data_IF_544996297376
#
_entry.id   IF_544996297376
#
_cell.length_a   1.000
_cell.length_b   1.000
_cell.length_c   1.000
_cell.angle_alpha   90.00
_cell.angle_beta   90.00
_cell.angle_gamma   90.00
#
_symmetry.space_group_name_H-M   'P 1'
#
loop_
_entity.id
_entity.type
_entity.pdbx_description
1 polymer ?
#
# COMPACT_ATOMS: atom_id res chain seq x y z
N UNK A 1 18.70 3.11 -2.48
CA UNK A 1 17.81 3.07 -3.61
C UNK A 1 16.19 2.93 -2.81
N UNK A 2 16.47 2.85 -1.84
CA UNK A 2 14.83 1.95 -1.34
C UNK A 2 14.51 3.15 -0.66
N UNK A 3 14.91 4.17 -0.38
CA UNK A 3 14.43 5.21 0.37
C UNK A 3 14.24 5.65 -0.71
N UNK A 4 14.43 6.18 -2.02
CA UNK A 4 14.31 6.74 -3.14
C UNK A 4 12.83 6.33 -3.84
N UNK A 5 12.28 5.23 -3.48
CA UNK A 5 11.26 4.40 -3.89
C UNK A 5 9.98 5.32 -3.00
N UNK A 6 10.11 5.37 -1.43
CA UNK A 6 9.46 4.89 -0.32
C UNK A 6 9.28 6.79 -0.67
N UNK A 7 9.53 7.62 -0.61
CA UNK A 7 9.64 8.82 -0.98
C UNK A 7 9.03 8.92 -2.30
N UNK A 8 9.12 8.45 -3.37
CA UNK A 8 7.98 8.69 -4.22
C UNK A 8 6.83 8.01 -3.79
N UNK A 9 6.68 6.45 -3.34
CA UNK A 9 5.06 5.88 -3.22
C UNK A 9 4.39 7.09 -2.28
N UNK A 10 5.24 8.25 -1.55
CA UNK A 10 4.28 8.87 -0.51
C UNK A 10 3.64 10.02 -1.42
N UNK A 11 4.71 10.57 -2.21
CA UNK A 11 4.44 11.33 -3.20
C UNK A 11 3.83 11.51 -4.20
N UNK A 12 3.46 10.69 -4.47
CA UNK A 12 2.28 9.64 -6.05
C UNK A 12 1.26 9.54 -4.99
N UNK A 13 0.84 9.01 -4.07
CA UNK A 13 -0.13 8.73 -3.49
C UNK A 13 -0.79 9.65 -2.41
N UNK A 14 -0.10 10.68 -2.19
CA UNK A 14 -0.64 11.91 -1.87
C UNK A 14 -1.14 12.91 -3.28
N UNK A 15 -0.25 13.05 -4.23
CA UNK A 15 -1.40 13.69 -5.31
C UNK A 15 -2.25 12.47 -5.42
N UNK A 16 -2.34 11.62 -5.82
CA UNK A 16 -3.67 11.03 -5.67
C UNK A 16 -4.45 11.19 -5.31
N UNK A 17 -4.44 11.48 -3.63
CA UNK A 17 -5.39 11.63 -2.98
C UNK A 17 -5.63 13.11 -2.78
N UNK A 18 -4.94 13.85 -3.36
CA UNK A 18 -5.38 15.34 -3.47
C UNK A 18 -6.23 14.85 -4.70
N UNK A 19 -5.95 14.86 -6.02
CA UNK A 19 -7.00 14.50 -7.09
C UNK A 19 -8.37 14.10 -6.56
N UNK A 20 -8.32 12.74 -5.62
CA UNK A 20 -9.45 12.63 -5.11
C UNK A 20 -10.28 13.20 -4.81
N UNK A 21 -9.21 14.26 -3.74
CA UNK A 21 -10.52 15.52 -2.89
C UNK A 21 -11.17 16.22 -3.94
N UNK A 22 -10.03 16.93 -4.79
CA UNK A 22 -10.34 17.82 -5.85
C UNK A 22 -11.50 18.02 -6.72
N UNK A 23 -10.95 16.63 -7.49
CA UNK A 23 -11.09 16.10 -8.90
C UNK A 23 -12.35 15.29 -9.20
N UNK A 24 -12.53 14.29 -8.13
CA UNK A 24 -13.62 13.46 -8.28
C UNK A 24 -14.77 13.95 -8.20
N UNK A 25 -15.18 13.42 -8.97
CA UNK A 25 -16.71 13.17 -9.89
C UNK A 25 -18.19 13.00 -8.73
N UNK A 26 -18.96 13.87 -8.66
CA UNK A 26 -19.70 13.47 -7.56
C UNK A 26 -20.72 11.91 -7.69
N UNK A 27 -20.58 11.53 -8.87
CA UNK A 27 -21.30 10.52 -9.20
C UNK A 27 -20.42 8.86 -8.67
N UNK A 28 -18.78 9.01 -8.70
CA UNK A 28 -18.40 8.14 -7.56
C UNK A 28 -18.50 7.88 -6.01
N UNK A 29 -19.38 8.66 -5.43
CA UNK A 29 -19.83 8.55 -4.39
C UNK A 29 -18.87 7.35 -3.25
N UNK A 30 -19.60 6.18 -3.57
CA UNK A 30 -18.56 5.01 -2.32
C UNK A 30 -17.67 4.87 -2.79
N UNK A 31 -17.18 4.75 -4.21
CA UNK A 31 -16.33 4.21 -5.11
C UNK A 31 -14.77 5.65 -4.59
N UNK A 32 -15.45 7.02 -4.11
CA UNK A 32 -14.66 7.80 -4.18
C UNK A 32 -13.93 6.90 -2.18
N UNK A 33 -14.48 7.22 -2.06
CA UNK A 33 -13.99 6.32 -0.45
C UNK A 33 -12.71 5.16 -0.67
N UNK A 34 -13.64 4.18 -1.72
CA UNK A 34 -12.90 3.32 -1.21
C UNK A 34 -11.40 3.39 -2.31
N UNK A 35 -11.04 4.44 -2.76
CA UNK A 35 -9.89 5.06 -3.39
C UNK A 35 -9.20 5.98 -2.03
N UNK A 36 -9.56 6.83 -1.40
CA UNK A 36 -9.47 7.17 -0.47
C UNK A 36 -8.48 5.99 0.48
N UNK A 37 -9.21 5.20 0.84
CA UNK A 37 -8.66 3.71 1.72
C UNK A 37 -6.98 3.03 1.08
N UNK A 38 -7.55 3.51 -0.47
CA UNK A 38 -6.60 2.85 -1.13
C UNK A 38 -5.33 3.38 -0.56
N UNK A 39 -5.08 5.03 -1.20
CA UNK A 39 -3.86 5.78 -1.31
C UNK A 39 -3.64 5.94 0.08
N UNK A 40 -4.48 6.09 1.38
CA UNK A 40 -3.78 6.01 2.84
C UNK A 40 -3.01 4.72 3.21
N UNK A 41 -3.74 3.86 2.30
CA UNK A 41 -2.68 2.20 3.17
C UNK A 41 -1.49 2.23 2.35
N UNK A 42 -1.45 2.73 0.72
CA UNK A 42 -0.52 3.10 -0.03
C UNK A 42 0.99 3.71 1.08
N UNK A 43 0.04 5.21 1.41
CA UNK A 43 1.52 5.52 1.79
C UNK A 43 1.45 5.12 3.51
N UNK A 44 0.96 4.21 4.59
CA UNK A 44 1.22 3.70 5.26
C UNK A 44 2.01 2.17 4.91
N UNK A 45 2.18 1.86 4.04
CA UNK A 45 2.59 1.18 3.38
C UNK A 45 4.17 1.33 3.00
N UNK A 46 4.20 2.68 1.90
CA UNK A 46 5.68 3.35 1.90
C UNK A 46 6.17 3.72 3.28
N UNK A 47 5.11 4.24 4.34
CA UNK A 47 6.35 4.52 5.65
C UNK A 47 6.88 3.13 6.33
N UNK A 48 6.05 2.54 6.16
CA UNK A 48 6.42 1.46 6.93
C UNK A 48 7.83 0.54 6.39
N UNK A 49 7.69 0.85 5.16
CA UNK A 49 8.71 0.47 4.24
C UNK A 49 9.86 1.02 4.73
N UNK A 50 9.95 2.57 4.96
CA UNK A 50 10.69 3.82 4.80
C UNK A 50 11.47 3.37 6.88
N UNK A 51 10.59 3.20 7.54
CA UNK A 51 10.96 2.64 8.76
C UNK A 51 11.85 1.30 8.93
N UNK A 52 10.87 0.50 8.35
CA UNK A 52 11.72 -1.19 8.64
C UNK A 52 12.73 -1.74 7.84
N UNK A 53 12.56 -0.85 6.74
CA UNK A 53 13.40 -1.23 5.77
C UNK A 53 13.71 -2.59 5.37
N UNK A 54 12.58 -3.42 4.90
CA UNK A 54 12.46 -5.01 4.96
C UNK A 54 13.54 -5.34 3.65
N UNK A 55 14.35 -6.35 3.60
CA UNK A 55 15.19 -6.66 2.73
C UNK A 55 14.77 -8.07 2.87
N UNK A 56 14.55 -9.23 1.27
CA UNK A 56 14.22 -10.13 1.25
C UNK A 56 15.38 -10.61 0.35
N UNK A 57 15.89 -12.27 0.70
CA UNK A 57 16.57 -13.17 0.20
C UNK A 57 15.62 -14.26 -0.16
N UNK A 58 16.14 -14.26 -1.50
CA UNK A 58 15.73 -15.76 -2.04
C UNK A 58 16.79 -17.46 -1.96
N UNK A 59 17.03 -18.18 -1.32
CA UNK A 59 18.14 -19.09 -1.83
C UNK A 59 16.81 -20.78 -1.77
N UNK A 60 17.46 -21.19 -3.02
CA UNK A 60 16.46 -22.47 -3.39
C UNK A 60 15.07 -22.10 -2.88
N UNK A 61 14.13 -22.68 -2.04
CA UNK A 61 13.14 -23.16 -1.78
C UNK A 61 12.71 -22.27 -0.80
N UNK A 62 13.88 -21.95 -0.32
CA UNK A 62 12.97 -20.47 1.16
C UNK A 62 13.28 -19.48 0.66
N UNK A 63 12.56 -18.44 1.48
CA UNK A 63 12.18 -16.83 1.24
C UNK A 63 12.16 -16.90 2.48
N UNK A 64 13.06 -15.62 2.66
CA UNK A 64 13.72 -15.43 3.90
C UNK A 64 13.24 -13.24 3.66
N UNK A 65 12.86 -13.04 5.06
CA UNK A 65 12.84 -11.62 5.16
C UNK A 65 13.37 -11.16 6.42
N UNK A 66 13.70 -10.08 6.08
CA UNK A 66 15.00 -9.57 7.76
C UNK A 66 15.13 -7.59 7.01
N UNK A 67 15.25 -7.27 8.48
CA UNK A 67 15.14 -5.66 8.37
C UNK A 67 16.71 -5.74 9.06
N UNK A 68 17.43 -4.22 8.63
CA UNK A 68 18.51 -3.89 8.97
C UNK A 68 18.73 -2.44 10.02
N UNK A 69 17.23 -2.51 10.54
CA UNK A 69 16.68 -1.52 11.45
C UNK A 69 16.75 -1.65 12.91
N UNK A 70 17.50 -1.03 13.93
CA UNK A 70 17.13 -1.18 15.13
C UNK A 70 15.94 -0.65 15.31
N UNK A 71 15.27 -1.31 16.48
CA UNK A 71 15.95 -2.24 17.60
C UNK A 71 15.52 -3.98 16.45
N UNK A 72 16.28 -4.68 17.22
CA UNK A 72 15.98 -5.89 16.50
C UNK A 72 14.62 -6.95 16.61
N UNK A 73 13.84 -6.35 16.79
CA UNK A 73 12.38 -6.71 17.34
C UNK A 73 11.83 -7.47 16.00
N UNK A 74 11.41 -8.07 16.33
CA UNK A 74 10.63 -9.57 14.95
C UNK A 74 9.02 -8.79 14.75
N UNK A 75 8.94 -8.28 15.58
CA UNK A 75 7.13 -7.55 15.52
C UNK A 75 6.97 -6.85 14.52
N UNK A 76 7.35 -5.52 14.40
CA UNK A 76 7.37 -4.73 13.07
C UNK A 76 7.79 -5.26 11.91
N UNK A 77 8.89 -6.18 11.77
CA UNK A 77 9.40 -7.26 11.02
C UNK A 77 7.66 -8.09 10.26
N UNK A 78 7.45 -8.69 11.34
CA UNK A 78 5.58 -9.61 11.08
C UNK A 78 4.80 -9.04 10.87
N UNK A 79 4.64 -7.85 11.21
CA UNK A 79 3.53 -6.67 10.89
C UNK A 79 3.92 -6.00 9.12
N UNK A 80 4.74 -5.71 8.95
CA UNK A 80 5.08 -5.53 7.43
C UNK A 80 4.73 -6.65 6.48
N UNK A 81 5.28 -7.46 7.26
CA UNK A 81 5.00 -8.72 6.13
C UNK A 81 3.33 -9.25 6.10
N UNK A 82 2.59 -9.23 7.04
CA UNK A 82 1.53 -9.22 6.62
C UNK A 82 0.57 -8.49 6.31
N UNK A 83 0.98 -7.10 6.39
CA UNK A 83 0.40 -6.05 5.90
C UNK A 83 0.38 -5.62 4.15
N UNK A 84 1.51 -6.73 3.79
CA UNK A 84 1.64 -6.58 2.02
C UNK A 84 0.15 -7.35 1.68
N UNK A 85 -0.56 -8.26 1.96
CA UNK A 85 -1.76 -8.47 1.57
C UNK A 85 -2.87 -7.77 1.81
N UNK A 86 -2.90 -6.66 2.17
CA UNK A 86 -3.72 -5.37 2.64
C UNK A 86 -4.57 -5.32 1.17
N UNK A 87 -3.11 -4.65 0.54
CA UNK A 87 -2.99 -3.39 -0.77
C UNK A 87 -3.46 -4.22 -2.06
N UNK A 88 -3.20 -5.77 -1.87
CA UNK A 88 -4.15 -6.65 -2.52
C UNK A 88 -5.12 -6.91 -2.45
N UNK A 89 -5.46 -7.08 -1.29
CA UNK A 89 -7.14 -7.39 -1.37
C UNK A 89 -7.86 -6.23 -1.34
N UNK A 90 -7.67 -4.59 -1.29
CA UNK A 90 -7.84 -3.49 -1.59
C UNK A 90 -8.24 -3.39 -3.10
N UNK A 91 -7.12 -3.82 -3.59
CA UNK A 91 -7.09 -3.79 -5.45
C UNK A 91 -8.58 -4.47 -5.48
N UNK A 92 -8.80 -6.06 -5.71
CA UNK A 92 -9.71 -6.95 -5.69
C UNK A 92 -10.75 -6.43 -5.43
N UNK A 93 -11.30 -5.65 -4.46
CA UNK A 93 -12.26 -4.67 -4.38
C UNK A 93 -12.76 -3.55 -5.13
N UNK A 94 -11.61 -2.59 -5.11
CA UNK A 94 -11.90 -1.84 -6.38
C UNK A 94 -12.14 -2.23 -7.90
N UNK A 95 -11.54 -3.22 -8.10
CA UNK A 95 -12.02 -4.11 -9.25
C UNK A 95 -13.52 -4.98 -9.11
N UNK A 96 -13.89 -5.30 -8.09
CA UNK A 96 -15.16 -5.75 -7.69
C UNK A 96 -16.19 -4.80 -8.25
N UNK A 97 -15.81 -3.74 -6.96
CA UNK A 97 -16.73 -2.63 -7.54
C UNK A 97 -16.78 -1.94 -8.68
N UNK A 98 -15.77 -1.79 -9.64
CA UNK A 98 -15.78 -1.49 -11.00
C UNK A 98 -16.90 -2.01 -11.61
N UNK A 99 -16.51 -3.67 -11.65
CA UNK A 99 -17.47 -5.20 -12.54
C UNK A 99 -18.71 -4.56 -11.70
N UNK A 100 -19.74 -4.28 -11.09
CA UNK A 100 -20.74 -4.45 -10.33
C UNK A 100 -21.37 -3.01 -11.06
N UNK A 101 -20.33 -2.27 -10.79
CA UNK A 101 -20.91 -0.45 -11.12
C UNK A 101 -21.21 -0.44 -12.47
N UNK A 102 -20.64 -1.18 -13.64
CA UNK A 102 -20.69 -1.41 -15.07
C UNK A 102 -21.84 -2.19 -15.45
N UNK A 103 -22.39 -2.98 -14.48
CA UNK A 103 -23.27 -4.38 -14.80
C UNK A 103 -24.54 -3.92 -14.68
N UNK A 104 -24.68 -2.35 -13.84
CA UNK A 104 -25.87 -1.81 -13.52
C UNK A 104 -25.94 -0.25 -14.44
#
# INVERSE_FOLDING_TARGET
MIFSFSVLGILLNSLLLVLIIYSSKPQLGNYRNLLKVFTLNDILMATLHAIVRPSSFSSGSALGVFSYTYPRDKHPLALTCGWYTVPFTLMNINFLHRFWSVRR
#
